data_IF_258118508409
#
_entry.id   IF_258118508409
#
_cell.length_a   1.000
_cell.length_b   1.000
_cell.length_c   1.000
_cell.angle_alpha   90.00
_cell.angle_beta   90.00
_cell.angle_gamma   90.00
#
_symmetry.space_group_name_H-M   'P 1'
#
loop_
_entity.id
_entity.type
_entity.pdbx_description
1 polymer ?
#
# COMPACT_ATOMS: atom_id res chain seq x y z
N UNK A 1 -34.96 -0.34 0.46
CA UNK A 1 -33.81 0.11 0.42
C UNK A 1 -32.32 -0.48 0.99
N UNK A 2 -31.08 -1.00 -0.14
CA UNK A 2 -30.31 -1.52 0.54
C UNK A 2 -29.76 -0.04 0.57
N UNK A 3 -28.58 -0.25 1.69
CA UNK A 3 -27.52 0.77 2.14
C UNK A 3 -26.74 0.34 0.88
N UNK A 4 -26.29 0.90 -0.11
CA UNK A 4 -25.43 1.07 -0.59
C UNK A 4 -23.82 0.95 -0.13
N UNK A 5 -23.82 0.02 1.05
CA UNK A 5 -22.84 0.00 1.90
C UNK A 5 -21.17 0.05 1.21
N UNK A 6 -21.41 0.35 -0.34
CA UNK A 6 -19.91 0.91 -0.97
C UNK A 6 -19.79 1.84 -1.44
N UNK A 7 -19.00 2.89 -0.14
CA UNK A 7 -19.03 4.13 -0.79
C UNK A 7 -17.74 4.14 -1.55
N UNK A 8 -17.91 5.36 -2.44
CA UNK A 8 -16.76 5.24 -3.65
C UNK A 8 -15.24 5.34 -2.83
N UNK A 9 -14.02 4.12 -3.22
CA UNK A 9 -13.33 4.32 -2.34
C UNK A 9 -12.37 4.28 -3.42
N UNK A 10 -11.49 5.97 -3.34
CA UNK A 10 -10.78 6.13 -4.28
C UNK A 10 -9.16 5.65 -4.09
N UNK A 11 -8.40 4.60 -4.74
CA UNK A 11 -7.02 3.47 -4.64
C UNK A 11 -6.24 4.09 -5.70
N UNK A 12 -4.92 4.39 -5.28
CA UNK A 12 -3.57 4.61 -5.79
C UNK A 12 -2.54 3.19 -6.06
N UNK A 13 -2.90 2.44 -7.04
CA UNK A 13 -1.78 1.49 -7.35
C UNK A 13 -1.12 1.36 -8.35
N UNK A 14 -0.13 0.43 -8.37
CA UNK A 14 0.89 -0.01 -9.28
C UNK A 14 1.68 -1.46 -9.12
N UNK A 15 1.82 -1.62 -10.35
CA UNK A 15 2.50 -3.14 -10.64
C UNK A 15 3.99 -3.15 -10.96
N UNK A 16 4.54 -4.09 -10.45
CA UNK A 16 6.28 -4.01 -10.30
C UNK A 16 6.59 -5.36 -9.90
N UNK A 17 7.72 -5.89 -9.36
CA UNK A 17 8.54 -7.09 -10.08
C UNK A 17 8.59 -7.87 -11.42
N UNK A 18 9.14 -9.07 -11.19
CA UNK A 18 9.77 -8.80 -12.37
C UNK A 18 9.30 -9.36 -13.73
N UNK A 19 8.31 -9.86 -13.42
CA UNK A 19 6.75 -10.34 -14.18
C UNK A 19 5.70 -9.38 -14.12
N UNK A 20 5.75 -8.53 -13.57
CA UNK A 20 4.79 -7.22 -12.73
C UNK A 20 3.68 -7.66 -12.33
N UNK A 21 3.80 -9.19 -11.55
CA UNK A 21 2.72 -9.82 -10.92
C UNK A 21 2.53 -9.22 -9.58
N UNK A 22 3.30 -8.55 -8.89
CA UNK A 22 3.83 -7.94 -7.81
C UNK A 22 2.65 -6.28 -7.77
N UNK A 23 1.61 -6.07 -6.82
CA UNK A 23 1.33 -4.75 -6.95
C UNK A 23 0.91 -4.15 -5.40
N UNK A 24 1.42 -3.10 -5.17
CA UNK A 24 1.41 -1.73 -4.27
C UNK A 24 0.12 -0.79 -4.11
N UNK A 25 -0.82 -0.94 -3.09
CA UNK A 25 -1.89 -0.48 -3.50
C UNK A 25 -2.10 0.09 -2.09
N UNK A 26 -2.90 1.86 -2.30
CA UNK A 26 -2.19 2.55 -1.29
C UNK A 26 -4.17 3.20 -1.58
N UNK A 27 -5.10 2.81 -0.39
CA UNK A 27 -6.46 3.17 -0.39
C UNK A 27 -6.37 4.24 0.91
N UNK A 28 -7.64 4.31 1.11
CA UNK A 28 -8.54 5.06 2.56
C UNK A 28 -9.47 4.62 2.75
N UNK A 29 -9.21 3.77 4.28
CA UNK A 29 -10.51 3.07 4.94
C UNK A 29 -10.76 4.02 6.17
N UNK A 30 -10.95 5.52 6.04
CA UNK A 30 -11.14 6.10 7.11
C UNK A 30 -9.51 6.67 7.49
N UNK A 31 -8.14 5.71 7.10
CA UNK A 31 -7.24 6.08 7.09
C UNK A 31 -6.03 5.34 6.37
N UNK A 32 -5.13 5.86 5.91
CA UNK A 32 -4.41 5.40 4.84
C UNK A 32 -4.01 3.71 5.13
N UNK A 33 -4.20 2.99 4.17
CA UNK A 33 -4.21 1.83 4.14
C UNK A 33 -3.07 1.90 3.02
N UNK A 34 -1.67 0.64 2.78
CA UNK A 34 -1.09 0.33 2.45
C UNK A 34 -1.33 -1.23 2.21
N UNK A 35 -1.83 -1.76 0.95
CA UNK A 35 -1.90 -3.42 0.70
C UNK A 35 -0.72 -3.77 -0.60
N UNK A 36 -0.05 -4.94 -0.19
CA UNK A 36 1.14 -5.08 -0.71
C UNK A 36 0.60 -6.60 -1.20
N UNK A 37 0.74 -7.11 -2.19
CA UNK A 37 0.74 -8.21 -3.38
C UNK A 37 1.57 -8.67 -3.37
N UNK A 38 2.62 -9.74 -3.12
CA UNK A 38 3.41 -10.15 -3.67
C UNK A 38 3.80 -10.88 -5.08
N UNK A 39 2.53 -11.07 -5.53
CA UNK A 39 2.48 -11.78 -6.96
C UNK A 39 2.91 -13.17 -6.62
N UNK A 40 3.37 -14.06 -7.66
CA UNK A 40 3.40 -15.12 -7.57
C UNK A 40 4.62 -15.69 -6.65
N UNK A 41 5.52 -14.79 -5.72
CA UNK A 41 5.80 -14.67 -4.75
C UNK A 41 5.27 -14.80 -3.56
N UNK A 42 4.10 -14.76 -3.40
CA UNK A 42 2.75 -15.15 -2.19
C UNK A 42 2.49 -16.59 -2.53
N UNK A 43 3.10 -17.29 -1.39
CA UNK A 43 2.69 -19.42 -1.14
C UNK A 43 1.39 -18.09 -0.92
N UNK A 44 -0.10 -19.91 -1.02
CA UNK A 44 -0.92 -19.43 -0.20
C UNK A 44 -0.86 -19.12 1.55
N UNK A 45 -0.57 -18.41 2.55
CA UNK A 45 -0.45 -17.55 3.21
C UNK A 45 -1.16 -18.00 4.13
N UNK A 46 -0.73 -18.43 5.73
CA UNK A 46 -1.44 -18.23 7.02
C UNK A 46 -2.42 -16.93 7.22
N UNK A 47 -3.82 -17.04 7.35
CA UNK A 47 -4.37 -15.61 7.62
C UNK A 47 -3.86 -14.65 8.85
N UNK A 48 -3.12 -13.49 9.56
CA UNK A 48 -2.76 -13.17 10.43
C UNK A 48 -1.23 -13.00 10.46
N UNK A 49 -0.41 -13.58 9.50
CA UNK A 49 0.44 -13.35 9.58
C UNK A 49 1.75 -11.95 9.82
N UNK A 50 2.44 -12.05 10.60
CA UNK A 50 2.82 -10.34 10.18
C UNK A 50 4.61 -11.24 9.64
N UNK A 51 4.60 -9.87 9.00
CA UNK A 51 6.20 -9.68 8.07
C UNK A 51 6.51 -7.93 8.07
N UNK A 52 7.87 -8.40 8.33
CA UNK A 52 8.53 -7.00 8.13
C UNK A 52 9.45 -6.62 6.76
N UNK A 53 9.02 -4.88 6.11
CA UNK A 53 9.32 -5.20 4.64
C UNK A 53 9.69 -3.96 4.75
N UNK A 54 10.97 -3.61 3.98
CA UNK A 54 11.99 -2.22 4.16
C UNK A 54 11.20 -1.84 2.95
N UNK A 55 11.31 -0.67 2.82
CA UNK A 55 10.85 0.08 1.38
C UNK A 55 12.14 1.23 1.78
N UNK A 56 12.08 1.08 -0.14
CA UNK A 56 13.84 2.05 -0.52
C UNK A 56 13.22 2.55 -1.48
N UNK A 57 13.57 3.92 -1.80
CA UNK A 57 13.34 4.59 -2.40
C UNK A 57 14.58 6.13 -2.15
N UNK A 58 15.00 6.86 -3.40
CA UNK A 58 15.86 7.52 -3.37
C UNK A 58 16.70 7.82 -2.19
N UNK A 59 17.46 6.87 -1.25
CA UNK A 59 18.69 6.76 -0.38
C UNK A 59 17.97 6.46 0.56
N UNK A 60 16.92 6.71 0.69
CA UNK A 60 15.67 6.26 2.21
C UNK A 60 15.15 4.83 2.27
N UNK A 61 15.21 4.44 3.85
CA UNK A 61 14.78 3.12 3.82
C UNK A 61 13.74 3.64 4.92
N UNK A 62 12.11 3.06 5.18
CA UNK A 62 11.16 2.59 5.74
C UNK A 62 10.59 1.63 5.77
N UNK A 63 11.44 0.63 7.70
CA UNK A 63 10.50 -0.54 7.41
C UNK A 63 9.31 -0.75 8.24
N UNK A 64 8.06 -1.54 7.38
CA UNK A 64 7.21 -1.58 8.14
C UNK A 64 6.77 -3.09 8.24
N UNK A 65 6.18 -3.77 9.58
CA UNK A 65 5.55 -4.58 10.04
C UNK A 65 4.07 -4.74 8.97
N UNK A 66 4.04 -5.39 8.38
CA UNK A 66 2.73 -5.56 7.76
C UNK A 66 2.10 -7.03 8.11
N UNK A 67 0.39 -6.87 8.07
CA UNK A 67 0.00 -8.06 8.48
C UNK A 67 -0.90 -8.86 7.08
N UNK A 68 -0.44 -10.17 6.64
CA UNK A 68 -1.80 -11.00 5.85
C UNK A 68 -3.12 -11.14 6.03
N UNK A 69 -3.81 -9.75 4.99
CA UNK A 69 -5.27 -10.28 5.50
C UNK A 69 -5.50 -11.72 4.09
N UNK A 70 -5.95 -12.68 4.62
CA UNK A 70 -6.16 -14.08 4.26
C UNK A 70 -7.47 -13.90 2.85
N UNK A 71 -8.37 -12.94 2.90
CA UNK A 71 -9.23 -13.11 1.56
C UNK A 71 -8.76 -12.56 0.44
N UNK A 72 -7.73 -11.55 0.75
CA UNK A 72 -7.10 -11.46 -0.46
C UNK A 72 -5.73 -11.66 -1.28
N UNK A 73 -4.91 -12.29 0.15
CA UNK A 73 -3.95 -12.66 0.07
C UNK A 73 -2.83 -11.71 0.02
N UNK A 74 -3.18 -10.22 0.88
CA UNK A 74 -2.13 -9.19 0.74
C UNK A 74 -1.62 -8.71 2.12
N UNK A 75 -0.52 -8.40 1.88
CA UNK A 75 0.36 -7.52 2.97
C UNK A 75 -0.60 -5.98 3.85
N UNK A 76 -1.43 -5.97 4.53
CA UNK A 76 -1.54 -4.69 4.85
C UNK A 76 -0.93 -3.99 5.77
N UNK A 77 -0.67 -2.51 5.89
CA UNK A 77 -0.41 -1.61 7.24
C UNK A 77 -1.59 -0.48 6.86
N UNK A 78 -1.94 0.05 7.91
CA UNK A 78 -2.48 1.52 8.47
C UNK A 78 -1.24 2.16 9.14
N UNK A 79 -1.70 3.59 8.37
CA UNK A 79 -0.59 4.82 9.16
C UNK A 79 -1.43 6.23 8.92
N UNK A 80 -0.59 6.95 9.99
CA UNK A 80 -1.19 8.49 9.60
C UNK A 80 -0.97 9.12 8.55
N UNK A 81 -1.37 9.59 8.19
CA UNK A 81 -1.56 10.99 6.92
C UNK A 81 0.38 11.76 6.85
N UNK A 82 0.91 12.07 7.76
CA UNK A 82 2.42 11.94 8.05
C UNK A 82 3.30 11.29 8.23
N UNK A 83 2.70 10.01 7.79
CA UNK A 83 3.83 8.70 8.13
C UNK A 83 5.19 8.94 6.95
N UNK A 84 6.69 8.99 7.41
CA UNK A 84 7.18 8.82 6.16
C UNK A 84 7.70 7.66 5.43
N UNK A 85 6.44 6.97 5.27
CA UNK A 85 6.03 5.81 4.06
C UNK A 85 5.60 6.64 2.68
N UNK A 86 4.36 7.56 3.22
CA UNK A 86 3.83 7.95 2.05
C UNK A 86 4.91 9.36 1.74
N UNK A 87 5.95 9.66 2.74
CA UNK A 87 6.87 10.70 2.17
C UNK A 87 7.91 9.97 1.34
N UNK A 88 8.00 8.52 1.04
CA UNK A 88 9.03 7.82 0.30
C UNK A 88 8.25 7.46 -1.20
N UNK A 89 6.67 7.27 -0.87
CA UNK A 89 5.94 6.80 -1.91
C UNK A 89 5.85 7.91 -3.09
N UNK A 90 5.82 9.04 -2.12
CA UNK A 90 5.29 10.41 -3.67
C UNK A 90 6.42 10.69 -4.23
N UNK A 91 8.11 10.00 -4.27
CA UNK A 91 9.17 10.50 -4.51
C UNK A 91 8.77 10.06 -5.94
N UNK A 92 9.75 10.55 -7.33
CA UNK A 92 9.51 10.47 -8.63
C UNK A 92 10.51 8.76 -9.33
N UNK A 93 11.28 8.38 -8.48
CA UNK A 93 12.01 7.32 -8.72
C UNK A 93 11.11 6.03 -8.98
N UNK A 94 12.17 4.91 -8.38
CA UNK A 94 11.55 3.82 -8.39
C UNK A 94 11.63 3.02 -7.00
N UNK A 95 10.66 2.85 -6.14
CA UNK A 95 10.65 1.74 -4.97
C UNK A 95 11.07 0.33 -5.15
N UNK A 96 11.94 0.34 -3.78
CA UNK A 96 12.16 -1.59 -3.47
C UNK A 96 11.89 -1.75 -2.08
N UNK A 97 10.53 -2.70 -2.41
CA UNK A 97 10.18 -3.64 -1.15
C UNK A 97 11.20 -4.68 -1.12
N UNK A 98 11.82 -4.69 0.24
CA UNK A 98 12.31 -6.23 0.34
C UNK A 98 11.75 -6.53 1.61
N UNK A 99 11.75 -8.11 1.17
CA UNK A 99 11.93 -8.95 2.94
C UNK A 99 12.86 -10.16 3.01
N UNK A 100 13.24 -10.13 4.00
CA UNK A 100 14.18 -11.35 3.71
C UNK A 100 13.08 -12.89 3.56
N UNK A 101 12.22 -12.76 4.25
CA UNK A 101 11.25 -14.43 3.67
C UNK A 101 10.74 -14.53 2.07
N UNK A 102 10.14 -13.29 2.05
CA UNK A 102 9.61 -13.04 0.36
C UNK A 102 10.08 -12.13 -0.54
N UNK A 103 11.64 -11.70 -0.44
CA UNK A 103 12.54 -11.60 -1.33
C UNK A 103 12.28 -9.94 -1.84
N UNK A 104 12.29 -9.58 -2.95
CA UNK A 104 11.95 -8.13 -3.93
C UNK A 104 11.29 -8.02 -4.68
N UNK A 105 10.88 -6.76 -4.51
CA UNK A 105 9.99 -6.57 -5.66
C UNK A 105 10.03 -4.40 -5.67
N UNK A 106 10.48 -4.32 -6.83
CA UNK A 106 10.41 -2.84 -7.37
C UNK A 106 9.10 -2.41 -8.18
N UNK A 107 9.22 -0.98 -8.20
CA UNK A 107 7.78 -0.55 -8.29
C UNK A 107 8.28 0.88 -8.92
N UNK A 108 7.79 1.36 -10.47
CA UNK A 108 7.97 2.55 -10.62
C UNK A 108 7.31 3.43 -10.19
N UNK A 109 7.67 5.11 -9.40
CA UNK A 109 6.96 5.82 -8.63
C UNK A 109 6.59 7.15 -9.97
N UNK A 110 6.64 6.28 -10.69
CA UNK A 110 6.27 7.67 -12.11
C UNK A 110 4.93 8.13 -11.78
N UNK A 111 4.89 9.67 -11.81
CA UNK A 111 3.32 10.19 -10.99
C UNK A 111 2.65 9.72 -10.05
N UNK A 112 3.18 9.08 -8.91
CA UNK A 112 2.79 8.36 -7.65
C UNK A 112 2.16 9.81 -6.83
N UNK A 113 3.21 10.69 -6.98
CA UNK A 113 2.62 11.87 -5.91
C UNK A 113 1.56 12.30 -6.28
N UNK A 114 0.82 12.82 -7.48
CA UNK A 114 -0.38 13.30 -7.78
C UNK A 114 -1.49 12.27 -7.54
N UNK A 115 -1.17 11.08 -7.74
CA UNK A 115 -2.13 9.96 -7.23
C UNK A 115 -2.66 9.75 -5.83
N UNK A 116 -1.29 9.67 -5.01
CA UNK A 116 -1.66 9.08 -3.55
C UNK A 116 -1.97 10.87 -2.96
N UNK A 117 -1.62 11.99 -3.65
CA UNK A 117 -2.40 13.27 -3.20
C UNK A 117 -4.07 13.36 -3.26
N UNK A 118 -4.41 12.69 -4.29
CA UNK A 118 -5.63 12.26 -4.58
C UNK A 118 -6.65 11.95 -2.90
N UNK A 119 -5.75 10.25 -3.13
CA UNK A 119 -6.52 9.05 -2.31
C UNK A 119 -6.19 9.88 -1.05
N UNK A 120 -5.42 10.47 -0.05
CA UNK A 120 -5.13 11.19 1.04
C UNK A 120 -6.29 12.46 0.99
N UNK A 121 -6.42 13.60 0.03
CA UNK A 121 -7.59 14.11 -0.09
C UNK A 121 -9.39 13.87 0.27
N UNK A 122 -9.30 12.50 -0.60
CA UNK A 122 -10.61 11.85 0.39
C UNK A 122 -10.57 11.52 1.17
N UNK A 123 -9.58 10.55 2.22
CA UNK A 123 -8.84 10.18 3.06
C UNK A 123 -9.86 11.51 4.38
N UNK A 124 -9.49 12.62 4.26
CA UNK A 124 -9.76 13.74 4.91
C UNK A 124 -10.91 14.15 5.02
N UNK A 125 -11.61 13.95 3.28
CA UNK A 125 -13.28 14.22 3.56
C UNK A 125 -13.81 13.28 4.28
N UNK A 126 -13.74 11.58 4.44
CA UNK A 126 -14.27 11.02 5.24
C UNK A 126 -14.46 11.04 6.46
N UNK A 127 -13.75 11.85 6.89
CA UNK A 127 -13.03 11.87 8.59
C UNK A 127 -14.01 13.32 8.94
N UNK A 128 -14.68 13.90 7.98
CA UNK A 128 -15.24 14.85 8.45
C UNK A 128 -17.01 14.65 8.57
N UNK A 129 -17.21 13.70 7.74
CA UNK A 129 -18.82 13.38 7.57
C UNK A 129 -19.14 12.36 8.70
N UNK A 130 -18.69 11.98 9.73
CA UNK A 130 -19.11 11.68 10.97
C UNK A 130 -18.92 12.44 12.63
N UNK A 131 -19.47 13.96 11.86
CA UNK A 131 -19.53 14.83 13.14
C UNK A 131 -21.16 15.24 12.68
#
# INVERSE_FOLDING_TARGET
MEEDEGGSVLTASVCGGPKGGAHLMLTCFGKPTLSYDLGEAGPELEPGIKASFAFRAGGKTVTKTLVLEAMYNYFTTQFGSTDPLLGLLRGKGEVTVTSDKYGENSFSLADSSAAIGKVLAECGKASSDSD
#
